data_IF_721643353003
#
_entry.id   IF_721643353003
#
_cell.length_a   1.000
_cell.length_b   1.000
_cell.length_c   1.000
_cell.angle_alpha   90.00
_cell.angle_beta   90.00
_cell.angle_gamma   90.00
#
_symmetry.space_group_name_H-M   'P 1'
#
loop_
_entity.id
_entity.type
_entity.pdbx_description
1 polymer ?
#
# COMPACT_ATOMS: atom_id res chain seq x y z
N UNK A 1 8.84 -92.88 -9.32
CA UNK A 1 8.66 -91.79 -8.13
C UNK A 1 9.28 -91.27 -7.75
N UNK A 2 10.83 -91.49 -7.21
CA UNK A 2 11.62 -90.52 -6.45
C UNK A 2 11.90 -89.72 -7.61
N UNK A 3 12.65 -89.71 -8.76
CA UNK A 3 12.74 -88.47 -9.26
C UNK A 3 11.87 -87.36 -9.97
N UNK A 4 10.37 -87.82 -9.81
CA UNK A 4 9.18 -86.52 -10.41
C UNK A 4 9.08 -85.96 -8.93
N UNK A 5 9.39 -86.60 -7.59
CA UNK A 5 9.29 -86.26 -6.25
C UNK A 5 10.71 -85.26 -6.15
N UNK A 6 11.76 -84.87 -6.50
CA UNK A 6 13.31 -84.78 -6.69
C UNK A 6 12.72 -83.48 -7.49
N UNK A 7 12.63 -84.01 -8.85
CA UNK A 7 12.12 -82.59 -9.85
C UNK A 7 11.15 -81.44 -9.48
N UNK A 8 9.79 -81.97 -8.91
CA UNK A 8 8.74 -81.18 -8.19
C UNK A 8 9.17 -80.13 -6.94
N UNK A 9 10.19 -81.04 -6.27
CA UNK A 9 10.85 -80.57 -4.97
C UNK A 9 12.19 -79.30 -5.18
N UNK A 10 12.54 -79.30 -6.68
CA UNK A 10 13.74 -78.55 -7.21
C UNK A 10 12.94 -77.73 -7.78
N UNK A 11 11.79 -77.66 -8.68
CA UNK A 11 11.07 -76.20 -9.13
C UNK A 11 10.23 -75.62 -7.60
N UNK A 12 10.25 -76.13 -6.79
CA UNK A 12 9.32 -75.53 -5.44
C UNK A 12 10.77 -74.39 -5.18
N UNK A 13 12.19 -74.65 -5.34
CA UNK A 13 13.39 -73.65 -4.55
C UNK A 13 13.24 -72.43 -5.52
N UNK A 14 12.85 -72.47 -6.84
CA UNK A 14 13.35 -71.54 -7.76
C UNK A 14 12.18 -70.47 -7.43
N UNK A 15 11.21 -70.10 -7.10
CA UNK A 15 10.26 -69.19 -6.58
C UNK A 15 10.31 -68.20 -5.87
N UNK A 16 11.27 -68.43 -5.40
CA UNK A 16 11.08 -67.40 -3.72
C UNK A 16 12.71 -66.66 -3.74
N UNK A 17 13.03 -66.08 -5.39
CA UNK A 17 13.70 -65.03 -5.55
C UNK A 17 13.72 -63.94 -6.21
N UNK A 18 12.53 -63.60 -6.38
CA UNK A 18 11.90 -61.77 -6.66
C UNK A 18 11.18 -60.95 -5.42
N UNK A 19 11.91 -60.72 -4.92
CA UNK A 19 11.39 -59.76 -3.90
C UNK A 19 12.20 -58.73 -3.67
N UNK A 20 13.27 -58.01 -4.88
CA UNK A 20 13.78 -56.76 -4.72
C UNK A 20 13.09 -55.80 -4.28
N UNK A 21 12.77 -55.30 -3.04
CA UNK A 21 12.06 -54.20 -2.20
C UNK A 21 13.36 -52.90 -2.49
N UNK A 22 12.76 -52.48 -3.52
CA UNK A 22 13.42 -51.35 -3.71
C UNK A 22 12.78 -50.47 -3.39
N UNK A 23 13.33 -49.97 -2.02
CA UNK A 23 12.82 -48.94 -0.76
C UNK A 23 12.98 -47.61 -1.45
N UNK A 24 11.35 -46.94 -1.63
CA UNK A 24 11.25 -45.84 -2.18
C UNK A 24 11.85 -44.92 -1.24
N UNK A 25 12.87 -44.07 -2.54
CA UNK A 25 14.03 -43.66 -1.74
C UNK A 25 13.42 -42.28 -0.95
N UNK A 26 13.34 -42.14 0.57
CA UNK A 26 12.50 -40.88 1.33
C UNK A 26 13.27 -39.45 0.99
N UNK A 27 12.61 -38.99 0.87
CA UNK A 27 13.37 -37.15 0.75
C UNK A 27 14.27 -37.12 1.39
N UNK A 28 15.52 -36.58 0.92
CA UNK A 28 16.52 -36.00 1.83
C UNK A 28 16.14 -34.71 2.77
N UNK A 29 15.14 -34.20 2.85
CA UNK A 29 14.58 -33.16 3.72
C UNK A 29 13.25 -33.29 4.21
N UNK A 30 13.25 -33.72 5.07
CA UNK A 30 11.38 -33.30 5.58
C UNK A 30 11.55 -32.27 6.54
N UNK A 31 10.68 -31.22 6.03
CA UNK A 31 9.99 -30.48 7.02
C UNK A 31 8.82 -30.65 8.59
N UNK A 32 10.01 -31.13 9.37
CA UNK A 32 8.94 -31.51 10.86
C UNK A 32 8.14 -30.02 10.64
N UNK A 33 6.50 -30.63 10.75
CA UNK A 33 5.73 -29.36 10.44
C UNK A 33 5.63 -28.36 12.15
N UNK A 34 6.30 -28.76 13.52
CA UNK A 34 6.46 -28.52 13.92
C UNK A 34 7.59 -27.01 14.26
N UNK A 35 8.94 -26.38 13.92
CA UNK A 35 8.91 -25.75 12.99
C UNK A 35 7.91 -24.25 12.61
N UNK A 36 7.32 -24.76 11.95
CA UNK A 36 5.73 -23.65 11.05
C UNK A 36 4.69 -23.32 12.12
N UNK A 37 4.86 -24.72 12.68
CA UNK A 37 4.12 -24.43 14.17
C UNK A 37 4.20 -23.81 15.01
N UNK A 38 5.58 -23.87 15.79
CA UNK A 38 6.29 -22.26 15.95
C UNK A 38 6.15 -21.41 15.79
N UNK A 39 6.82 -20.83 14.32
CA UNK A 39 6.71 -20.03 14.21
C UNK A 39 5.08 -18.93 13.75
N UNK A 40 4.25 -19.81 13.70
CA UNK A 40 2.23 -19.30 13.72
C UNK A 40 2.29 -19.34 15.08
N UNK A 41 2.64 -19.57 15.83
CA UNK A 41 2.09 -19.28 17.79
C UNK A 41 2.89 -17.88 17.68
N UNK A 42 4.24 -17.92 17.48
CA UNK A 42 4.90 -16.52 17.82
C UNK A 42 4.15 -15.25 17.37
N UNK A 43 3.74 -15.54 16.10
CA UNK A 43 3.47 -14.95 15.31
C UNK A 43 1.83 -14.49 15.71
N UNK A 44 1.33 -15.13 16.57
CA UNK A 44 -0.51 -14.99 16.78
C UNK A 44 -0.11 -14.32 18.41
N UNK A 45 1.11 -14.61 19.43
CA UNK A 45 1.59 -14.37 20.66
C UNK A 45 1.92 -12.49 20.54
N UNK A 46 2.94 -12.26 19.09
CA UNK A 46 3.63 -10.86 18.75
C UNK A 46 1.75 -10.30 18.41
N UNK A 47 1.26 -10.76 17.83
CA UNK A 47 0.23 -10.33 17.28
C UNK A 47 -0.91 -9.96 18.56
N UNK A 48 -1.23 -10.69 18.96
CA UNK A 48 -2.09 -10.23 20.25
C UNK A 48 -1.17 -9.33 21.60
N UNK A 49 0.05 -9.34 21.76
CA UNK A 49 0.48 -8.32 22.15
C UNK A 49 0.26 -7.00 21.71
N UNK A 50 0.68 -6.74 20.57
CA UNK A 50 0.60 -5.79 19.72
C UNK A 50 -0.86 -4.65 19.88
N UNK A 51 -1.45 -5.47 19.70
CA UNK A 51 -3.33 -5.29 19.86
C UNK A 51 -3.55 -4.91 21.31
N UNK A 52 -3.00 -5.73 22.26
CA UNK A 52 -3.49 -5.00 23.37
C UNK A 52 -2.48 -3.80 23.99
N UNK A 53 -1.32 -3.44 23.82
CA UNK A 53 -0.93 -2.37 23.61
C UNK A 53 -1.63 -0.96 22.86
N UNK A 54 -2.22 -1.71 21.89
CA UNK A 54 -3.48 -0.30 21.22
C UNK A 54 -4.58 -0.35 22.34
N UNK A 55 -5.11 -1.60 22.58
CA UNK A 55 -5.94 -1.28 23.65
C UNK A 55 -6.00 -0.98 24.99
N UNK A 56 -4.57 -0.71 24.81
CA UNK A 56 -4.32 0.16 26.66
C UNK A 56 -4.33 1.53 25.91
N UNK A 57 -3.65 1.93 25.10
CA UNK A 57 -4.05 3.18 24.65
C UNK A 57 -5.01 4.10 24.19
N UNK A 58 -6.02 3.17 23.47
CA UNK A 58 -7.18 3.45 23.66
C UNK A 58 -7.70 3.73 25.11
N UNK A 59 -7.27 2.72 26.07
CA UNK A 59 -8.28 2.83 26.68
C UNK A 59 -7.98 4.31 28.09
N UNK A 60 -6.32 4.78 28.18
CA UNK A 60 -5.21 4.98 28.35
C UNK A 60 -6.21 6.77 27.76
N UNK A 61 -6.21 7.04 26.62
CA UNK A 61 -6.80 8.68 25.92
C UNK A 61 -8.26 8.74 26.96
N UNK A 62 -8.99 8.01 26.94
CA UNK A 62 -10.36 7.29 27.28
C UNK A 62 -11.58 9.19 27.08
N UNK A 63 -11.00 9.87 25.84
CA UNK A 63 -11.73 11.02 25.34
C UNK A 63 -12.07 10.62 24.01
N UNK A 64 -11.25 10.13 23.37
CA UNK A 64 -11.45 9.86 21.86
C UNK A 64 -12.30 8.86 21.51
N UNK A 65 -13.21 8.88 20.66
CA UNK A 65 -14.17 7.51 20.60
C UNK A 65 -13.42 6.76 19.08
N UNK A 66 -13.08 5.61 19.84
CA UNK A 66 -11.98 4.82 19.03
C UNK A 66 -13.13 3.56 18.63
N UNK A 67 -13.19 3.43 17.64
CA UNK A 67 -13.51 2.48 16.32
C UNK A 67 -12.90 1.19 16.33
N UNK A 68 -13.14 -0.21 16.51
CA UNK A 68 -12.70 -1.40 15.90
C UNK A 68 -12.95 -1.81 15.16
N UNK A 69 -12.09 -2.02 13.50
CA UNK A 69 -12.66 -2.25 12.09
C UNK A 69 -12.70 -4.21 12.36
N UNK A 70 -13.35 -4.76 11.58
CA UNK A 70 -13.10 -6.11 11.65
C UNK A 70 -12.27 -6.76 10.41
N UNK A 71 -10.91 -5.89 10.66
CA UNK A 71 -10.12 -5.99 9.34
C UNK A 71 -8.90 -6.39 10.44
N UNK A 72 -8.70 -6.02 11.91
CA UNK A 72 -8.34 -5.91 12.98
C UNK A 72 -7.37 -4.43 12.61
N UNK A 73 -7.59 -2.94 13.20
CA UNK A 73 -7.07 -2.30 13.26
C UNK A 73 -8.13 -1.38 13.92
N UNK A 74 -8.07 -0.23 14.73
CA UNK A 74 -8.67 0.94 15.09
C UNK A 74 -8.69 2.24 14.94
N UNK A 75 -9.50 3.01 14.73
CA UNK A 75 -9.41 4.22 14.18
C UNK A 75 -10.57 5.24 14.94
N UNK A 76 -10.06 6.06 14.62
CA UNK A 76 -10.83 7.47 15.47
C UNK A 76 -11.11 9.10 14.40
N UNK A 77 -11.88 9.71 14.56
CA UNK A 77 -12.33 10.68 13.77
C UNK A 77 -11.56 11.88 14.32
N UNK A 78 -10.23 12.44 13.89
CA UNK A 78 -9.72 14.10 13.95
C UNK A 78 -10.71 14.66 13.57
N UNK A 79 -11.24 14.68 12.33
CA UNK A 79 -12.12 15.87 11.12
C UNK A 79 -12.92 14.78 10.51
N UNK A 80 -14.88 14.43 11.05
CA UNK A 80 -15.56 13.99 10.36
C UNK A 80 -16.76 14.57 9.76
N UNK A 81 -16.99 14.47 8.28
CA UNK A 81 -18.01 14.81 7.59
C UNK A 81 -19.28 13.90 7.60
N UNK A 82 -20.14 14.34 8.17
CA UNK A 82 -21.75 14.00 8.87
C UNK A 82 -22.29 14.30 7.22
N UNK A 83 -22.09 15.03 6.74
CA UNK A 83 -23.10 15.19 5.44
C UNK A 83 -22.80 14.69 3.60
N UNK A 84 -21.29 13.86 3.51
CA UNK A 84 -21.10 12.85 2.62
C UNK A 84 -21.43 12.03 2.75
N UNK A 85 -21.98 10.88 1.86
CA UNK A 85 -22.24 9.50 2.09
C UNK A 85 -21.79 8.38 0.87
N UNK A 86 -20.92 9.23 0.38
CA UNK A 86 -19.62 8.81 -1.16
C UNK A 86 -18.38 8.88 -0.28
N UNK A 87 -17.86 7.26 -0.46
CA UNK A 87 -16.87 6.57 -0.06
C UNK A 87 -16.19 6.05 -1.26
N UNK A 88 -14.47 6.44 -1.44
CA UNK A 88 -13.42 5.74 -2.12
C UNK A 88 -14.43 4.68 -3.00
N UNK A 89 -14.49 4.06 -4.24
CA UNK A 89 -14.88 2.49 -4.80
C UNK A 89 -13.44 2.02 -5.43
N UNK A 90 -13.29 0.76 -5.59
CA UNK A 90 -12.06 0.07 -6.40
C UNK A 90 -12.64 1.15 -7.78
N UNK A 91 -11.22 1.58 -8.82
CA UNK A 91 -11.17 1.88 -9.68
C UNK A 91 -11.54 3.49 -9.59
N UNK A 92 -11.42 4.13 -8.18
CA UNK A 92 -11.60 5.56 -8.35
C UNK A 92 -10.10 5.89 -7.92
N UNK A 93 -9.54 7.30 -8.23
CA UNK A 93 -8.17 7.73 -7.53
C UNK A 93 -8.83 9.23 -6.52
N UNK A 94 -7.74 8.09 -5.47
CA UNK A 94 -8.09 9.50 -4.12
C UNK A 94 -6.64 10.32 -3.64
N UNK A 95 -7.44 10.81 -3.49
CA UNK A 95 -6.20 12.28 -2.97
C UNK A 95 -5.95 12.51 -1.80
N UNK A 96 -5.01 12.38 -0.92
CA UNK A 96 -4.69 12.04 0.40
C UNK A 96 -3.54 12.47 1.14
N UNK A 97 -3.21 12.47 2.05
CA UNK A 97 -1.73 13.25 3.00
C UNK A 97 -1.90 12.12 3.86
N UNK A 98 -0.89 11.91 4.50
CA UNK A 98 -0.43 11.25 5.86
C UNK A 98 0.54 11.42 6.38
N UNK A 99 0.51 11.28 7.87
CA UNK A 99 1.68 11.18 8.36
C UNK A 99 1.77 9.95 9.18
N UNK A 100 2.84 9.53 9.48
CA UNK A 100 3.45 8.02 10.45
C UNK A 100 4.12 8.47 11.83
N UNK A 101 3.43 7.87 12.65
CA UNK A 101 4.17 8.01 14.33
C UNK A 101 4.11 6.97 14.84
N UNK A 102 4.63 6.63 16.07
CA UNK A 102 4.86 5.59 16.59
C UNK A 102 3.71 5.68 17.57
N UNK A 103 3.74 4.46 18.38
CA UNK A 103 2.58 4.41 19.31
C UNK A 103 2.35 5.04 20.81
N UNK A 104 3.77 6.25 20.54
CA UNK A 104 4.10 7.16 21.81
C UNK A 104 4.04 8.52 20.91
N UNK A 105 3.54 8.58 19.83
CA UNK A 105 3.29 10.08 19.36
C UNK A 105 4.08 10.58 18.63
N UNK A 106 5.57 9.85 18.90
CA UNK A 106 6.46 10.30 17.82
C UNK A 106 6.77 10.04 16.33
N UNK A 107 6.25 11.40 15.49
CA UNK A 107 6.73 11.75 14.60
C UNK A 107 7.69 10.78 13.56
N UNK A 108 7.53 9.58 13.10
CA UNK A 108 8.68 9.01 12.17
C UNK A 108 8.88 10.04 10.85
N UNK A 109 7.82 10.05 9.99
CA UNK A 109 7.25 10.63 8.97
C UNK A 109 6.48 11.69 8.85
N UNK A 110 6.90 13.10 8.15
CA UNK A 110 5.58 13.82 8.39
C UNK A 110 5.29 14.26 6.88
N UNK A 111 3.97 14.44 7.45
CA UNK A 111 3.07 14.86 6.13
C UNK A 111 3.76 15.59 4.74
N UNK A 112 4.74 16.79 5.25
CA UNK A 112 5.65 17.07 4.39
C UNK A 112 6.49 16.65 3.87
N UNK A 113 6.82 15.24 4.47
CA UNK A 113 7.96 14.36 4.09
C UNK A 113 7.75 13.67 2.88
N UNK A 114 6.45 12.86 3.41
CA UNK A 114 5.38 11.99 2.49
C UNK A 114 4.98 13.12 1.06
N UNK A 115 4.40 14.02 1.38
CA UNK A 115 4.21 14.79 0.54
C UNK A 115 2.60 14.22 0.11
N UNK A 116 1.75 14.95 -0.85
CA UNK A 116 0.64 14.87 -1.13
C UNK A 116 0.54 13.70 -1.93
N UNK A 117 -0.14 12.60 -2.07
CA UNK A 117 -0.49 11.13 -2.29
C UNK A 117 -1.72 11.29 -3.91
N UNK A 118 -1.03 10.27 -4.71
CA UNK A 118 -2.23 9.81 -5.80
C UNK A 118 -2.80 8.26 -5.62
N UNK A 119 -3.75 8.06 -5.29
CA UNK A 119 -3.70 6.63 -5.11
C UNK A 119 -4.99 5.91 -6.06
N UNK A 120 -4.75 5.24 -7.07
CA UNK A 120 -5.99 4.32 -7.82
C UNK A 120 -6.32 3.63 -7.09
N UNK A 121 -7.41 3.48 -6.33
CA UNK A 121 -8.12 2.62 -5.52
C UNK A 121 -8.21 1.00 -5.91
N UNK A 122 -7.73 -0.48 -4.94
CA UNK A 122 -7.31 -1.55 -5.25
C UNK A 122 -7.02 -1.83 -6.84
N UNK A 123 -6.18 -0.95 -7.00
CA UNK A 123 -5.43 -1.07 -8.47
C UNK A 123 -3.69 -0.87 -8.25
N UNK A 124 -3.19 -0.15 -7.49
CA UNK A 124 -1.77 -0.15 -7.02
C UNK A 124 -1.67 -0.70 -5.08
N UNK A 125 -0.37 -0.90 -5.07
CA UNK A 125 0.14 -1.93 -4.07
C UNK A 125 0.87 -0.68 -2.85
N UNK A 126 -0.39 0.02 -2.21
CA UNK A 126 0.14 0.79 -0.78
C UNK A 126 -0.15 -0.16 0.56
N UNK A 127 0.65 0.85 1.69
CA UNK A 127 0.28 0.00 3.00
C UNK A 127 -0.88 -0.93 3.18
N UNK A 128 -1.11 -1.92 3.54
CA UNK A 128 -2.37 -2.77 3.62
C UNK A 128 -3.39 -2.07 4.28
N UNK A 129 -3.33 -1.48 5.46
CA UNK A 129 -3.95 -1.06 5.99
C UNK A 129 -4.72 0.27 5.66
N UNK A 130 -4.23 1.11 4.96
CA UNK A 130 -4.78 2.31 4.11
C UNK A 130 -5.53 1.87 3.05
N UNK A 131 -5.43 0.48 2.27
CA UNK A 131 -5.93 0.23 1.28
C UNK A 131 -7.70 -0.11 1.83
N UNK A 132 -8.33 -0.35 2.70
CA UNK A 132 -9.18 -0.32 3.61
C UNK A 132 -9.31 0.83 4.21
N UNK A 133 -8.17 1.60 5.13
CA UNK A 133 -9.06 2.61 5.43
C UNK A 133 -9.15 4.05 4.46
N UNK A 134 -8.41 3.70 3.44
CA UNK A 134 -9.19 4.81 2.58
C UNK A 134 -10.34 5.27 2.25
N UNK A 135 -10.92 3.33 1.53
CA UNK A 135 -12.40 3.36 1.18
C UNK A 135 -13.37 3.55 2.93
N UNK A 136 -13.14 3.68 3.83
CA UNK A 136 -13.86 4.39 4.91
C UNK A 136 -14.32 5.97 4.50
N UNK A 137 -13.43 6.67 4.51
CA UNK A 137 -13.38 8.19 4.67
C UNK A 137 -14.14 8.60 3.71
N UNK A 138 -14.79 9.59 4.09
CA UNK A 138 -15.62 11.01 3.19
C UNK A 138 -14.64 11.65 2.63
N UNK A 139 -15.05 12.67 2.11
CA UNK A 139 -13.95 13.79 0.99
C UNK A 139 -14.25 14.86 2.43
N UNK A 140 -12.64 15.09 2.74
CA UNK A 140 -12.31 15.92 3.49
C UNK A 140 -12.00 15.55 5.00
N UNK A 141 -12.51 14.30 5.25
CA UNK A 141 -12.04 13.65 6.64
C UNK A 141 -11.11 13.29 7.02
N UNK A 142 -10.66 13.65 8.18
CA UNK A 142 -9.21 13.76 8.99
C UNK A 142 -9.34 12.05 10.18
N UNK A 143 -8.75 10.82 9.84
CA UNK A 143 -8.60 9.61 11.00
C UNK A 143 -7.54 9.37 10.98
N UNK A 144 -7.17 9.27 12.26
CA UNK A 144 -6.12 8.16 12.82
C UNK A 144 -6.80 6.65 13.05
N UNK A 145 -5.52 6.01 12.47
CA UNK A 145 -5.61 5.13 12.22
C UNK A 145 -4.62 4.18 13.26
N UNK A 146 -4.80 3.02 14.38
CA UNK A 146 -3.60 2.21 15.01
C UNK A 146 -3.63 0.82 14.11
N UNK A 147 -2.77 0.82 13.48
CA UNK A 147 -2.43 -0.27 13.18
C UNK A 147 -1.33 -1.28 13.62
N UNK A 148 -1.73 -2.54 13.68
CA UNK A 148 -0.79 -3.68 14.19
C UNK A 148 0.50 -3.84 13.13
N UNK A 149 1.28 -4.28 13.49
CA UNK A 149 2.91 -3.96 12.24
C UNK A 149 2.24 -5.35 10.68
N UNK A 150 1.16 -5.88 11.59
CA UNK A 150 1.18 -6.93 10.01
C UNK A 150 0.17 -6.16 9.31
N UNK A 151 -0.92 -5.30 9.44
CA UNK A 151 -1.17 -4.06 9.18
C UNK A 151 -0.58 -2.89 8.52
N UNK A 152 0.76 -2.83 8.34
CA UNK A 152 1.26 -1.45 8.47
C UNK A 152 2.15 -2.16 7.88
N UNK A 153 3.98 -2.26 8.00
CA UNK A 153 5.12 -2.93 7.46
C UNK A 153 5.60 -3.75 7.77
N UNK A 154 4.92 -4.37 8.82
CA UNK A 154 5.16 -6.02 9.21
C UNK A 154 6.27 -6.52 9.81
N UNK A 155 6.58 -7.64 9.39
CA UNK A 155 7.91 -8.19 9.40
C UNK A 155 9.70 -7.51 9.09
N UNK A 156 9.59 -6.99 7.93
CA UNK A 156 10.10 -6.44 7.60
C UNK A 156 10.75 -4.58 7.57
N UNK A 157 9.63 -4.28 7.99
CA UNK A 157 9.71 -2.70 8.46
C UNK A 157 9.83 -1.72 6.90
N UNK A 158 10.15 -0.81 7.34
CA UNK A 158 10.15 -0.31 5.66
C UNK A 158 11.80 -0.25 5.08
N UNK A 159 12.95 -0.93 5.74
CA UNK A 159 14.03 -0.53 5.77
C UNK A 159 14.80 0.62 5.95
N UNK A 160 14.28 1.43 6.63
CA UNK A 160 14.57 2.67 6.98
C UNK A 160 14.44 3.53 8.13
N UNK A 161 13.23 4.04 8.91
CA UNK A 161 12.74 4.35 9.87
C UNK A 161 12.01 3.66 10.70
N UNK A 162 11.17 2.58 9.75
CA UNK A 162 10.21 1.79 10.57
C UNK A 162 10.80 0.27 10.37
N UNK A 163 11.05 -0.10 11.90
CA UNK A 163 11.79 -1.20 12.09
C UNK A 163 10.88 -2.53 11.88
N UNK A 164 11.29 -3.54 12.27
CA UNK A 164 10.69 -4.85 11.87
C UNK A 164 9.59 -5.20 13.41
N UNK A 165 8.34 -5.62 12.65
CA UNK A 165 7.38 -5.76 13.94
C UNK A 165 6.66 -4.55 14.43
N UNK A 166 6.64 -3.38 13.95
CA UNK A 166 6.52 -2.04 14.25
C UNK A 166 4.86 -1.51 14.36
N UNK A 167 3.76 -1.61 15.31
CA UNK A 167 2.69 -0.66 15.41
C UNK A 167 2.74 0.17 14.95
N UNK A 168 1.97 0.84 14.46
CA UNK A 168 1.73 2.32 13.86
C UNK A 168 0.24 2.97 13.94
N UNK A 169 0.86 4.20 14.78
CA UNK A 169 -0.76 5.61 14.34
C UNK A 169 -0.21 6.00 13.00
N UNK A 170 -1.39 5.99 12.29
CA UNK A 170 -1.24 6.57 11.19
C UNK A 170 -2.59 7.85 11.25
N UNK A 171 -2.01 8.96 10.68
CA UNK A 171 -2.98 10.06 10.33
C UNK A 171 -3.48 10.39 8.91
N UNK A 172 -4.58 9.88 8.46
CA UNK A 172 -4.84 10.34 7.35
C UNK A 172 -6.09 11.57 6.62
N UNK A 173 -5.45 12.34 5.96
CA UNK A 173 -6.11 13.12 5.46
C UNK A 173 -6.75 12.87 3.65
N UNK A 174 -8.13 12.58 3.93
CA UNK A 174 -8.43 12.17 2.68
C UNK A 174 -8.97 13.81 1.87
N UNK A 175 -8.43 14.27 0.92
CA UNK A 175 -8.70 15.54 0.73
C UNK A 175 -9.60 15.55 -0.56
N UNK A 176 -10.04 14.82 -1.81
CA UNK A 176 -11.32 14.09 -2.34
C UNK A 176 -10.43 12.96 -3.31
N UNK A 177 -11.48 12.73 -3.79
CA UNK A 177 -11.61 11.37 -4.73
C UNK A 177 -12.46 11.49 -5.72
N UNK A 178 -12.10 10.98 -6.98
CA UNK A 178 -12.81 10.77 -8.30
C UNK A 178 -12.89 9.83 -8.72
N UNK A 179 -14.21 9.39 -9.92
CA UNK A 179 -13.74 8.01 -11.00
C UNK A 179 -12.29 8.43 -11.71
N UNK A 180 -11.84 7.30 -11.92
CA UNK A 180 -10.71 7.22 -12.44
C UNK A 180 -10.94 8.04 -14.67
N UNK A 181 -12.35 8.09 -14.95
CA UNK A 181 -12.45 8.70 -15.95
C UNK A 181 -12.88 9.90 -16.03
N UNK A 182 -13.18 10.52 -14.58
CA UNK A 182 -13.13 12.05 -14.85
C UNK A 182 -11.93 12.10 -14.62
N UNK A 183 -10.60 11.67 -13.63
CA UNK A 183 -9.28 12.06 -13.94
C UNK A 183 -8.85 12.58 -14.89
N UNK A 184 -8.77 11.24 -15.74
CA UNK A 184 -8.28 10.94 -17.00
C UNK A 184 -8.78 12.08 -17.48
N UNK A 185 -10.07 12.37 -17.91
CA UNK A 185 -10.33 13.87 -18.70
C UNK A 185 -9.56 15.05 -17.92
N UNK A 186 -9.99 15.33 -16.72
CA UNK A 186 -9.08 16.52 -16.66
C UNK A 186 -7.70 16.74 -16.56
N UNK A 187 -6.85 15.44 -16.59
CA UNK A 187 -5.23 15.65 -16.83
C UNK A 187 -5.47 16.03 -18.10
N UNK A 188 -6.41 15.42 -19.14
CA UNK A 188 -6.57 15.90 -21.00
C UNK A 188 -6.56 17.04 -20.92
N UNK A 189 -7.45 17.66 -20.54
CA UNK A 189 -7.95 19.29 -20.29
C UNK A 189 -6.68 20.23 -20.29
N UNK A 190 -6.19 19.75 -18.77
CA UNK A 190 -4.92 20.41 -18.44
C UNK A 190 -4.07 20.63 -19.83
N UNK A 191 -3.71 19.40 -19.82
CA UNK A 191 -2.39 19.24 -21.01
C UNK A 191 -3.16 20.15 -22.17
N UNK A 192 -4.03 19.94 -22.68
CA UNK A 192 -4.13 21.28 -24.20
C UNK A 192 -4.35 22.41 -23.61
N UNK A 193 -5.09 22.72 -22.50
CA UNK A 193 -4.85 24.15 -21.92
C UNK A 193 -3.78 24.38 -21.91
N UNK A 194 -2.58 23.65 -21.30
CA UNK A 194 -1.00 24.05 -20.77
C UNK A 194 -0.09 24.31 -22.08
N UNK A 195 -0.76 23.46 -23.25
CA UNK A 195 0.18 23.39 -25.07
C UNK A 195 -0.58 24.74 -25.34
N UNK A 196 -1.97 25.22 -25.48
CA UNK A 196 -2.63 26.25 -25.79
C UNK A 196 -1.94 27.59 -25.57
N UNK A 197 -1.44 27.54 -24.20
CA UNK A 197 -0.60 28.92 -23.67
C UNK A 197 0.36 28.91 -23.67
N UNK A 198 1.17 27.98 -24.12
CA UNK A 198 1.77 27.81 -24.49
C UNK A 198 2.34 28.14 -26.30
N UNK A 199 1.58 27.90 -27.19
CA UNK A 199 1.67 28.60 -28.28
C UNK A 199 1.21 29.69 -28.78
N UNK A 200 0.14 29.97 -28.05
CA UNK A 200 0.06 31.85 -27.93
C UNK A 200 1.01 32.62 -27.04
N UNK A 201 1.62 31.93 -26.42
CA UNK A 201 2.77 32.82 -25.48
C UNK A 201 4.20 32.63 -26.45
N UNK A 202 4.60 31.83 -27.59
CA UNK A 202 5.37 31.88 -28.63
C UNK A 202 5.06 32.58 -29.77
N UNK A 203 3.55 32.82 -29.70
CA UNK A 203 2.63 33.96 -31.25
C UNK A 203 3.33 35.39 -30.76
N UNK A 204 3.19 35.48 -29.49
CA UNK A 204 3.05 36.68 -29.33
C UNK A 204 4.47 37.18 -29.14
N UNK A 205 5.71 36.12 -28.45
CA UNK A 205 7.12 36.75 -28.68
C UNK A 205 7.79 36.73 -30.15
N UNK A 206 6.84 36.65 -30.84
CA UNK A 206 6.88 36.41 -32.30
C UNK A 206 6.59 37.76 -33.27
N UNK A 207 5.49 38.29 -32.45
CA UNK A 207 4.88 39.48 -33.11
C UNK A 207 6.16 40.44 -33.43
N UNK A 208 6.63 40.80 -34.40
CA UNK A 208 7.10 42.24 -34.56
C UNK A 208 6.95 43.58 -33.91
N UNK A 209 7.77 44.37 -33.02
CA UNK A 209 7.30 45.72 -32.94
C UNK A 209 6.84 46.61 -33.80
N UNK A 210 5.90 46.99 -34.13
CA UNK A 210 5.57 48.11 -34.89
C UNK A 210 6.29 49.54 -34.92
N UNK A 211 7.24 49.56 -35.57
CA UNK A 211 8.13 50.74 -35.55
C UNK A 211 7.48 52.10 -35.20
N UNK A 212 7.43 52.93 -34.39
CA UNK A 212 7.49 54.16 -34.40
C UNK A 212 7.89 54.84 -35.39
N UNK A 213 6.89 55.76 -36.04
CA UNK A 213 6.85 56.97 -37.01
C UNK A 213 7.63 57.93 -36.85
N UNK A 214 8.80 58.14 -37.48
CA UNK A 214 9.62 58.95 -37.39
C UNK A 214 9.18 60.02 -37.78
N UNK A 215 9.26 60.96 -36.93
CA UNK A 215 8.87 62.60 -37.56
C UNK A 215 10.20 63.16 -38.06
N UNK A 216 9.87 63.90 -38.98
CA UNK A 216 11.48 64.56 -39.03
C UNK A 216 11.74 65.68 -38.55
N UNK A 217 12.93 65.92 -37.90
CA UNK A 217 13.48 66.64 -37.25
C UNK A 217 13.53 68.72 -38.15
N UNK A 218 13.43 69.54 -37.98
CA UNK A 218 13.72 70.80 -38.69
C UNK A 218 15.02 70.97 -39.08
N UNK A 219 15.55 71.14 -40.35
CA UNK A 219 16.67 71.46 -40.53
C UNK A 219 17.48 72.87 -40.25
N UNK A 220 17.99 73.12 -39.48
CA UNK A 220 18.82 73.99 -39.10
C UNK A 220 19.74 74.95 -40.71
N UNK A 221 19.68 76.00 -40.69
CA UNK A 221 20.19 76.66 -41.81
C UNK A 221 20.26 78.42 -41.40
N UNK A 222 21.59 78.46 -41.25
CA UNK A 222 22.40 79.53 -40.89
C UNK A 222 22.37 80.78 -41.55
N UNK A 223 21.50 82.05 -41.33
CA UNK A 223 21.75 83.37 -41.59
C UNK A 223 20.62 84.24 -41.06
#
# INVERSE_FOLDING_TARGET
>A
MKIKIAIGLLLSILTIGCKNNQEARRPISHSSGTFMKKSIDKNKKLIASEEQQIKNIIKNDGKTPYTASSKGYWYSYTTKNVTDTITPKKGDVAFFSYEIKDLSNKIIYSELELRPQTYYVDKQDILIGLRDGIKLMHRGEEVNFLFPSHKAYGYRGDTKKIGSNTPLLITVKLRDFKSEVAYKKEQSDKVKRDLEAQKNAETESNAVPKTPKSTPKPNDTIN
#
